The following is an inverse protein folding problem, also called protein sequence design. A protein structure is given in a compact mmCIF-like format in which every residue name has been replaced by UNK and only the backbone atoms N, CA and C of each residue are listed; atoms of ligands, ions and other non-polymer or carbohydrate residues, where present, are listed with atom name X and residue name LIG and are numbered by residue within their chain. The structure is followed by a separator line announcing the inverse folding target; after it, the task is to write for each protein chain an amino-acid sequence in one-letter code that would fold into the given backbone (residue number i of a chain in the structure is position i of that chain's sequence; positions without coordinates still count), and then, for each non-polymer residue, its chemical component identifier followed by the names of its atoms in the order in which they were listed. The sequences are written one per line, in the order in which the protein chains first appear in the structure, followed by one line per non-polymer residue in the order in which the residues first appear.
data_IF_823766446565
#
_entry.id   IF_823766446565
#
_cell.length_a   1.000
_cell.length_b   1.000
_cell.length_c   1.000
_cell.angle_alpha   90.00
_cell.angle_beta   90.00
_cell.angle_gamma   90.00
#
_symmetry.space_group_name_H-M   'P 1'
#
loop_
_entity.id
_entity.type
_entity.pdbx_description
1 polymer ?
#
# COMPACT_ATOMS: atom_id res chain seq x y z
N UNK A 1 -24.12 8.51 -1.00
CA UNK A 1 -25.36 7.33 -1.25
C UNK A 1 -25.72 7.01 0.38
N UNK A 2 -26.56 6.91 0.77
CA UNK A 2 -26.76 6.15 2.09
C UNK A 2 -27.32 4.64 1.56
N UNK A 3 -26.79 3.54 1.88
CA UNK A 3 -27.08 2.24 1.70
C UNK A 3 -28.09 1.90 3.02
N UNK A 4 -29.41 1.89 2.38
CA UNK A 4 -30.59 1.64 3.57
C UNK A 4 -30.02 0.05 4.27
N UNK A 5 -30.49 0.33 5.61
CA UNK A 5 -30.50 -0.79 6.65
C UNK A 5 -31.30 -1.74 6.43
N UNK A 6 -31.17 -3.35 5.63
CA UNK A 6 -32.25 -4.19 5.32
C UNK A 6 -31.49 -4.45 4.34
N UNK A 7 -30.84 -4.81 3.70
CA UNK A 7 -29.72 -5.91 2.54
C UNK A 7 -28.59 -5.94 3.41
N UNK A 8 -28.32 -7.34 3.33
CA UNK A 8 -27.17 -7.77 4.28
C UNK A 8 -26.64 -7.73 3.17
N UNK A 9 -25.48 -6.74 2.98
CA UNK A 9 -23.83 -6.94 2.41
C UNK A 9 -23.18 -7.36 2.71
N UNK A 10 -23.23 -7.94 3.66
CA UNK A 10 -22.78 -9.32 4.80
C UNK A 10 -22.66 -10.73 4.14
N UNK A 11 -22.86 -11.28 3.25
CA UNK A 11 -23.20 -12.13 3.27
C UNK A 11 -22.56 -12.47 1.74
N UNK A 12 -21.60 -13.59 1.68
CA UNK A 12 -21.00 -13.75 0.21
C UNK A 12 -22.31 -15.20 0.09
N UNK A 13 -23.24 -15.02 -1.03
CA UNK A 13 -24.11 -16.03 -0.95
C UNK A 13 -23.39 -17.16 -2.72
N UNK A 14 -22.52 -16.39 -3.30
CA UNK A 14 -21.67 -17.63 -4.18
C UNK A 14 -20.50 -17.17 -4.55
N UNK A 15 -19.19 -17.45 -4.98
CA UNK A 15 -18.07 -17.60 -5.18
C UNK A 15 -17.83 -18.13 -6.40
N UNK A 16 -17.16 -17.70 -7.35
CA UNK A 16 -17.00 -18.43 -8.89
C UNK A 16 -15.28 -17.97 -8.40
N UNK A 17 -14.40 -18.59 -8.84
CA UNK A 17 -12.85 -18.50 -9.30
C UNK A 17 -12.26 -18.93 -10.46
N UNK A 18 -11.74 -18.47 -11.13
CA UNK A 18 -10.92 -18.72 -12.76
C UNK A 18 -9.56 -18.41 -12.39
N UNK A 19 -8.45 -19.07 -13.26
CA UNK A 19 -7.37 -19.03 -13.61
C UNK A 19 -7.39 -18.35 -15.09
N UNK A 20 -6.04 -17.34 -15.31
CA UNK A 20 -5.94 -16.65 -16.57
C UNK A 20 -5.90 -17.88 -17.57
N UNK A 21 -5.31 -19.63 -17.02
CA UNK A 21 -5.02 -20.66 -17.83
C UNK A 21 -6.34 -21.04 -18.40
N UNK A 22 -7.92 -21.08 -17.43
CA UNK A 22 -8.86 -21.67 -18.39
C UNK A 22 -9.13 -21.37 -19.17
N UNK A 23 -10.16 -22.92 -20.36
CA UNK A 23 -10.17 -22.51 -21.37
C UNK A 23 -11.23 -21.36 -21.49
N UNK A 24 -12.27 -21.14 -20.38
CA UNK A 24 -13.52 -19.98 -20.78
C UNK A 24 -12.51 -19.14 -19.83
N UNK A 25 -11.76 -18.20 -19.52
CA UNK A 25 -11.41 -17.41 -18.47
C UNK A 25 -11.80 -15.97 -19.34
N UNK A 26 -12.50 -15.32 -18.55
CA UNK A 26 -13.36 -13.81 -18.59
C UNK A 26 -14.45 -13.79 -18.56
N UNK A 27 -15.05 -14.67 -18.55
CA UNK A 27 -16.48 -15.41 -19.04
C UNK A 27 -17.31 -16.03 -17.90
N UNK A 28 -18.07 -15.24 -17.41
CA UNK A 28 -18.55 -16.17 -15.94
C UNK A 28 -20.46 -16.01 -16.69
N UNK A 29 -20.70 -17.18 -16.52
CA UNK A 29 -21.95 -17.60 -16.68
C UNK A 29 -22.78 -17.93 -15.09
N UNK A 30 -23.51 -17.37 -14.71
CA UNK A 30 -24.62 -17.57 -13.31
C UNK A 30 -26.40 -17.77 -13.45
N UNK A 31 -26.82 -17.91 -12.46
CA UNK A 31 -28.55 -17.67 -12.30
C UNK A 31 -29.01 -17.69 -10.90
N UNK A 32 -28.93 -16.38 -10.71
CA UNK A 32 -29.42 -15.86 -9.71
C UNK A 32 -31.31 -15.86 -9.65
N UNK A 33 -31.73 -15.79 -8.35
CA UNK A 33 -33.30 -15.17 -8.29
C UNK A 33 -33.40 -14.26 -8.83
N UNK A 34 -34.51 -13.62 -8.47
CA UNK A 34 -35.31 -12.51 -8.86
C UNK A 34 -34.74 -11.11 -7.59
N UNK A 35 -33.66 -10.34 -7.73
CA UNK A 35 -33.28 -9.44 -6.94
C UNK A 35 -32.43 -8.61 -6.86
N UNK A 36 -31.81 -7.66 -5.76
CA UNK A 36 -30.52 -6.97 -5.85
C UNK A 36 -29.64 -7.89 -5.75
N UNK A 37 -28.27 -7.32 -5.90
CA UNK A 37 -27.06 -8.09 -5.57
C UNK A 37 -25.56 -7.27 -6.03
N UNK A 38 -24.69 -6.78 -5.08
CA UNK A 38 -23.47 -6.69 -5.44
C UNK A 38 -22.51 -7.53 -5.65
N UNK A 39 -22.04 -7.06 -6.96
CA UNK A 39 -20.77 -8.45 -7.47
C UNK A 39 -19.58 -7.83 -7.14
N UNK A 40 -18.78 -8.32 -6.77
CA UNK A 40 -17.04 -8.20 -6.72
C UNK A 40 -16.65 -8.85 -7.75
N UNK A 41 -16.07 -7.96 -8.77
CA UNK A 41 -14.78 -8.80 -9.75
C UNK A 41 -13.35 -8.23 -8.77
N UNK A 42 -12.77 -9.16 -9.16
CA UNK A 42 -11.16 -9.36 -8.20
C UNK A 42 -9.90 -10.48 -9.25
N UNK A 43 -9.19 -9.93 -9.25
CA UNK A 43 -7.84 -10.00 -10.05
C UNK A 43 -6.54 -10.27 -9.45
N UNK A 44 -6.08 -10.75 -9.17
CA UNK A 44 -4.80 -10.47 -8.80
C UNK A 44 -3.28 -11.44 -9.95
N UNK A 45 -2.42 -10.75 -9.66
CA UNK A 45 -0.96 -11.90 -10.34
C UNK A 45 -0.24 -12.55 -9.51
N UNK A 46 -0.39 -12.56 -8.40
CA UNK A 46 0.88 -13.12 -7.89
C UNK A 46 -0.30 -13.66 -5.93
N UNK A 47 -1.01 -13.12 -6.11
CA UNK A 47 -1.65 -13.49 -4.65
C UNK A 47 -2.77 -13.94 -4.32
N UNK A 48 -3.50 -14.88 -3.49
CA UNK A 48 -5.29 -14.95 -3.03
C UNK A 48 -5.15 -13.67 -2.67
N UNK A 49 -6.39 -13.03 -3.00
CA UNK A 49 -7.31 -12.07 -2.53
C UNK A 49 -8.55 -12.66 -1.77
N UNK A 50 -8.63 -12.26 -0.57
CA UNK A 50 -9.49 -12.61 0.62
C UNK A 50 -10.38 -11.21 0.70
N UNK A 51 -11.71 -11.80 0.47
CA UNK A 51 -12.72 -10.78 0.22
C UNK A 51 -13.87 -11.47 1.73
N UNK A 52 -13.92 -10.77 2.67
CA UNK A 52 -14.19 -10.95 4.31
C UNK A 52 -14.54 -9.86 4.86
N UNK A 53 -16.47 -10.02 5.90
CA UNK A 53 -16.54 -9.26 6.54
C UNK A 53 -15.36 -8.80 7.83
N UNK A 54 -15.28 -7.38 8.42
CA UNK A 54 -14.59 -7.25 9.30
C UNK A 54 -14.40 -7.65 10.62
N UNK A 55 -16.03 -8.40 10.54
CA UNK A 55 -16.34 -9.01 12.12
C UNK A 55 -16.03 -10.48 12.36
N UNK A 56 -15.13 -11.16 11.29
CA UNK A 56 -14.29 -12.14 11.31
C UNK A 56 -12.94 -11.49 11.24
N UNK A 57 -12.85 -10.50 10.53
CA UNK A 57 -11.30 -10.06 10.70
C UNK A 57 -10.47 -9.20 11.99
N UNK A 58 -9.91 -9.13 12.23
CA UNK A 58 -9.13 -8.86 13.70
C UNK A 58 -8.39 -7.44 13.75
N UNK A 59 -9.59 -6.60 12.51
CA UNK A 59 -9.29 -5.45 12.22
C UNK A 59 -10.43 -4.39 12.11
N UNK A 60 -11.07 -5.29 13.67
CA UNK A 60 -12.85 -4.34 13.80
C UNK A 60 -12.14 -2.59 14.31
N UNK A 61 -12.52 -1.87 12.98
CA UNK A 61 -12.93 -1.04 14.15
C UNK A 61 -13.69 -0.44 14.45
N UNK A 62 -13.77 0.31 15.98
CA UNK A 62 -15.04 0.37 16.69
C UNK A 62 -15.83 1.74 15.81
N UNK A 63 -15.72 2.61 15.19
CA UNK A 63 -16.02 3.53 14.66
C UNK A 63 -16.69 2.98 13.10
N UNK A 64 -16.60 1.55 12.66
CA UNK A 64 -17.20 0.92 11.29
C UNK A 64 -18.17 0.13 12.30
N UNK A 65 -19.60 0.27 11.60
CA UNK A 65 -20.89 -0.38 12.12
C UNK A 65 -21.06 -1.81 11.85
N UNK A 66 -21.08 -2.58 13.07
CA UNK A 66 -20.70 -4.03 12.50
C UNK A 66 -21.10 -4.94 11.84
N UNK A 67 -21.71 -4.22 10.67
CA UNK A 67 -22.79 -4.89 9.87
C UNK A 67 -22.61 -4.54 8.22
N UNK A 68 -21.41 -3.95 7.92
CA UNK A 68 -21.84 -3.48 6.23
C UNK A 68 -20.54 -3.39 5.18
N UNK A 69 -19.10 -3.70 6.18
CA UNK A 69 -17.94 -3.96 4.72
C UNK A 69 -17.27 -4.75 4.76
N UNK A 70 -17.55 -5.44 3.73
CA UNK A 70 -16.74 -6.49 3.05
C UNK A 70 -15.00 -5.64 2.57
N UNK A 71 -13.74 -6.21 3.16
CA UNK A 71 -12.43 -5.81 2.78
C UNK A 71 -11.97 -6.78 2.46
N UNK A 72 -11.03 -6.20 1.00
CA UNK A 72 -10.39 -7.05 0.48
C UNK A 72 -8.82 -6.78 1.83
N UNK A 73 -8.29 -7.79 1.64
CA UNK A 73 -7.36 -8.36 1.98
C UNK A 73 -6.25 -9.48 1.89
N UNK A 74 -4.91 -9.38 1.43
CA UNK A 74 -4.22 -9.99 1.45
C UNK A 74 -3.58 -11.05 2.49
N UNK A 75 -4.05 -11.93 2.62
CA UNK A 75 -3.28 -13.01 3.81
C UNK A 75 -2.43 -13.92 3.21
N UNK A 76 -1.36 -14.12 4.51
CA UNK A 76 -0.49 -14.97 3.92
C UNK A 76 -0.53 -16.43 5.40
N UNK A 77 -0.87 -17.06 5.17
CA UNK A 77 -0.65 -18.46 6.27
C UNK A 77 -0.76 -17.86 7.63
N UNK A 78 -1.98 -16.98 8.12
CA UNK A 78 -2.29 -16.70 9.83
C UNK A 78 -1.26 -15.47 10.07
N UNK A 79 -0.43 -14.53 8.71
CA UNK A 79 0.22 -13.81 9.51
C UNK A 79 0.23 -12.39 8.88
N UNK A 80 -0.26 -11.33 9.60
CA UNK A 80 -0.36 -9.74 9.22
C UNK A 80 0.95 -9.22 8.53
N UNK A 81 1.90 -9.31 8.66
CA UNK A 81 3.50 -8.75 7.93
C UNK A 81 3.18 -9.80 6.88
N UNK A 82 3.20 -8.71 5.88
CA UNK A 82 3.82 -9.32 4.59
C UNK A 82 4.91 -8.48 4.28
N UNK A 83 6.03 -9.51 3.74
CA UNK A 83 7.47 -9.44 3.53
C UNK A 83 7.73 -8.74 1.90
N UNK A 84 6.68 -8.83 1.22
CA UNK A 84 6.90 -8.85 -0.43
C UNK A 84 5.60 -7.77 -0.47
N UNK A 85 5.64 -7.43 -2.23
CA UNK A 85 4.48 -6.33 -2.36
C UNK A 85 3.77 -7.40 -3.31
N UNK A 86 2.44 -6.41 -3.52
CA UNK A 86 1.12 -7.02 -3.79
C UNK A 86 0.71 -7.56 -4.87
N UNK A 87 1.64 -6.96 -5.83
CA UNK A 87 1.92 -7.85 -7.00
C UNK A 87 0.53 -6.52 -7.96
N UNK A 88 -0.04 -6.66 -8.92
CA UNK A 88 -0.86 -6.30 -9.61
C UNK A 88 -2.51 -6.62 -9.31
N UNK A 89 -3.26 -6.11 -8.97
CA UNK A 89 -4.62 -6.08 -8.08
C UNK A 89 -5.81 -5.75 -8.88
N UNK A 90 -6.78 -6.10 -9.45
CA UNK A 90 -7.94 -5.18 -10.21
C UNK A 90 -9.16 -6.09 -9.36
N UNK A 91 -9.88 -4.96 -9.73
CA UNK A 91 -11.35 -4.41 -8.81
C UNK A 91 -12.45 -3.90 -10.00
N UNK A 92 -13.71 -4.98 -9.62
CA UNK A 92 -14.79 -3.99 -10.17
C UNK A 92 -15.86 -4.52 -9.29
N UNK A 93 -16.95 -3.59 -8.80
CA UNK A 93 -17.97 -3.36 -8.17
C UNK A 93 -19.12 -3.25 -8.68
N UNK A 94 -19.87 -4.29 -8.62
CA UNK A 94 -21.26 -3.58 -9.20
C UNK A 94 -23.04 -4.13 -8.62
N UNK A 95 -23.53 -2.92 -8.60
CA UNK A 95 -24.92 -3.19 -8.09
C UNK A 95 -25.48 -3.84 -9.25
N UNK A 96 -25.97 -5.18 -9.14
CA UNK A 96 -27.17 -5.40 -10.90
C UNK A 96 -28.33 -5.84 -10.03
N UNK A 97 -29.51 -5.62 -10.48
CA UNK A 97 -30.89 -6.01 -10.34
C UNK A 97 -31.30 -7.08 -11.92
N UNK A 98 -31.47 -8.45 -10.45
CA UNK A 98 -31.86 -9.74 -11.91
C UNK A 98 -33.25 -9.63 -11.56
N UNK A 99 -33.72 -9.68 -12.95
CA UNK A 99 -35.33 -9.95 -13.31
C UNK A 99 -35.11 -10.22 -15.05
N UNK A 100 -34.48 -10.37 -15.00
CA UNK A 100 -34.19 -11.25 -16.77
C UNK A 100 -32.95 -11.39 -17.10
N UNK A 101 -32.61 -11.74 -18.17
CA UNK A 101 -31.20 -12.58 -18.35
C UNK A 101 -30.54 -11.36 -19.01
N UNK A 102 -29.21 -10.82 -18.33
CA UNK A 102 -28.30 -9.70 -18.91
C UNK A 102 -26.65 -10.38 -19.05
N UNK A 103 -26.46 -9.69 -20.48
CA UNK A 103 -25.25 -9.98 -20.56
C UNK A 103 -24.42 -8.71 -20.11
N UNK A 104 -23.06 -8.54 -19.20
CA UNK A 104 -22.81 -7.18 -18.91
C UNK A 104 -21.42 -7.56 -19.14
N UNK A 105 -20.54 -6.19 -20.13
CA UNK A 105 -19.10 -6.38 -19.83
C UNK A 105 -18.48 -5.70 -18.89
N UNK A 106 -17.74 -6.38 -18.24
CA UNK A 106 -16.71 -5.99 -17.10
C UNK A 106 -15.39 -5.57 -16.99
N UNK A 107 -15.04 -4.32 -17.38
CA UNK A 107 -13.84 -3.56 -17.18
C UNK A 107 -13.59 -3.35 -16.10
N UNK A 108 -12.25 -3.81 -15.49
CA UNK A 108 -11.88 -3.92 -14.14
C UNK A 108 -10.58 -2.64 -14.40
N UNK A 109 -10.73 -2.04 -12.94
CA UNK A 109 -8.89 -1.61 -12.80
C UNK A 109 -8.56 -1.78 -11.69
N UNK A 110 -7.31 -1.29 -11.89
CA UNK A 110 -5.99 -1.48 -11.24
C UNK A 110 -6.46 -0.88 -9.50
N UNK A 111 -6.24 -1.41 -8.88
CA UNK A 111 -6.75 -0.75 -7.26
C UNK A 111 -5.24 -0.37 -7.14
N UNK A 112 -4.56 -1.37 -6.84
CA UNK A 112 -2.58 -0.79 -6.35
C UNK A 112 -2.58 0.42 -6.94
N UNK A 113 -1.34 1.05 -6.10
CA UNK A 113 -1.01 2.15 -6.67
C UNK A 113 0.74 1.38 -6.67
N UNK A 114 2.18 1.70 -7.27
CA UNK A 114 3.42 1.69 -7.00
C UNK A 114 4.32 2.69 -6.28
N UNK A 115 4.85 2.63 -5.80
CA UNK A 115 5.86 3.22 -5.12
C UNK A 115 7.08 2.81 -5.32
N UNK A 116 8.05 3.89 -6.02
CA UNK A 116 9.23 3.50 -6.42
C UNK A 116 10.19 4.32 -5.66
N UNK A 117 11.55 4.11 -5.42
CA UNK A 117 12.40 5.27 -4.73
C UNK A 117 13.66 4.60 -6.06
N UNK A 118 14.10 5.66 -6.32
CA UNK A 118 15.75 6.05 -7.16
C UNK A 118 17.08 6.69 -6.65
N UNK A 119 18.14 6.11 -6.29
CA UNK A 119 19.55 5.95 -6.06
C UNK A 119 19.83 6.81 -7.10
N UNK A 120 20.41 7.91 -7.21
CA UNK A 120 20.68 8.46 -8.47
C UNK A 120 22.31 9.05 -8.50
N UNK A 121 23.14 8.94 -6.96
CA UNK A 121 24.52 8.66 -7.19
C UNK A 121 24.85 7.02 -7.68
N UNK A 122 26.58 6.76 -8.43
CA UNK A 122 27.13 5.66 -8.73
C UNK A 122 27.23 4.78 -6.68
N UNK A 123 26.66 3.21 -7.08
CA UNK A 123 26.79 2.92 -6.54
C UNK A 123 28.31 2.50 -5.98
N UNK A 124 29.14 2.71 -5.11
CA UNK A 124 30.58 2.76 -4.37
C UNK A 124 31.01 1.42 -4.31
N UNK A 125 32.28 1.14 -4.80
CA UNK A 125 33.18 0.34 -4.81
C UNK A 125 32.39 -1.19 -3.65
N UNK A 126 32.93 -0.51 -2.45
CA UNK A 126 32.97 -1.26 -1.31
C UNK A 126 31.50 -1.29 -0.75
N UNK A 127 30.40 -0.99 -1.10
CA UNK A 127 28.59 -1.31 -0.44
C UNK A 127 28.14 -2.83 -1.37
N UNK A 128 28.35 -3.72 -0.57
CA UNK A 128 27.52 -4.96 -1.10
C UNK A 128 26.21 -5.40 -0.70
N UNK A 129 25.62 -4.71 0.03
CA UNK A 129 24.09 -4.95 0.07
C UNK A 129 23.19 -3.24 -0.17
N UNK A 130 22.59 -2.92 -0.66
CA UNK A 130 21.25 -2.14 -0.93
C UNK A 130 19.93 -2.63 -0.23
N UNK A 131 19.59 -2.25 0.61
CA UNK A 131 18.32 -2.07 1.20
C UNK A 131 17.13 -0.88 1.46
N UNK A 132 16.25 -1.68 0.92
CA UNK A 132 15.00 -0.12 1.50
C UNK A 132 13.86 -0.81 2.36
N UNK A 133 13.25 -0.11 3.20
CA UNK A 133 12.64 -0.62 3.97
C UNK A 133 11.14 0.52 3.78
N UNK A 134 10.28 -0.06 3.45
CA UNK A 134 8.70 0.53 3.76
C UNK A 134 8.20 0.36 4.69
N UNK A 135 7.33 1.24 5.78
CA UNK A 135 7.20 0.59 6.57
C UNK A 135 5.92 1.63 6.65
N UNK A 136 4.91 1.22 7.55
CA UNK A 136 3.35 1.71 7.99
C UNK A 136 2.59 1.66 6.48
N UNK A 137 2.37 0.65 5.69
CA UNK A 137 1.55 0.64 4.88
C UNK A 137 -0.09 -0.28 4.63
N UNK A 138 -1.11 0.24 4.05
CA UNK A 138 -2.46 -0.41 4.53
C UNK A 138 -2.56 -1.90 3.93
N UNK A 139 -3.01 -2.53 5.04
CA UNK A 139 -3.09 -4.04 5.07
C UNK A 139 -4.33 -4.37 4.41
N UNK A 140 -5.45 -3.89 4.39
CA UNK A 140 -6.61 -4.17 3.92
C UNK A 140 -6.96 -2.72 3.12
N UNK A 141 -8.56 -2.92 1.88
CA UNK A 141 -9.31 -2.37 1.18
C UNK A 141 -10.88 -2.14 1.20
N UNK A 142 -11.47 -1.26 1.78
CA UNK A 142 -12.84 -1.22 1.79
C UNK A 142 -13.37 -0.88 0.01
N UNK A 143 -13.73 -1.88 -0.80
CA UNK A 143 -13.88 -1.53 -2.61
C UNK A 143 -15.25 -1.02 -1.97
N UNK A 144 -16.08 -0.58 -1.47
CA UNK A 144 -17.27 0.45 -1.36
C UNK A 144 -17.26 1.49 -1.03
N UNK A 145 -16.51 1.97 0.52
CA UNK A 145 -15.90 3.19 0.49
C UNK A 145 -14.87 3.78 -0.51
N UNK A 146 -14.05 3.15 -0.73
CA UNK A 146 -13.10 3.16 -1.84
C UNK A 146 -12.01 3.92 -0.66
N UNK A 147 -11.60 3.12 0.79
CA UNK A 147 -10.28 3.85 1.52
C UNK A 147 -9.62 2.50 1.83
N UNK A 148 -8.23 2.71 1.90
CA UNK A 148 -7.27 2.15 2.02
C UNK A 148 -7.32 1.41 4.40
N UNK A 149 -6.67 0.80 5.17
CA UNK A 149 -7.07 0.49 5.97
C UNK A 149 -5.86 -0.06 6.46
N UNK A 150 -4.84 0.65 7.59
CA UNK A 150 -3.80 0.41 7.87
C UNK A 150 -3.81 -1.44 8.99
N UNK A 151 -4.95 -1.68 8.72
CA UNK A 151 -5.41 -2.59 10.12
C UNK A 151 -4.70 -1.95 11.43
N UNK A 152 -5.48 -3.01 12.30
CA UNK A 152 -5.73 -2.43 13.72
C UNK A 152 -5.02 -3.77 14.70
N UNK A 153 -3.91 -3.48 15.46
CA UNK A 153 -3.46 -4.23 15.80
C UNK A 153 -1.74 -3.92 16.41
N UNK A 154 -0.77 -4.90 16.53
CA UNK A 154 0.19 -4.94 16.95
C UNK A 154 1.61 -4.57 15.96
N UNK A 155 1.46 -3.77 15.09
CA UNK A 155 2.18 -3.38 13.86
C UNK A 155 1.59 -3.16 12.36
N UNK A 156 1.53 -2.24 12.07
CA UNK A 156 1.73 -1.95 10.21
C UNK A 156 2.12 -2.99 9.90
N UNK A 157 1.92 -3.46 8.19
CA UNK A 157 2.79 -4.38 7.58
C UNK A 157 4.23 -3.26 6.92
N UNK A 158 5.00 -3.85 7.08
CA UNK A 158 6.79 -3.05 6.76
C UNK A 158 6.95 -3.96 5.86
N UNK A 159 8.15 -3.90 4.69
CA UNK A 159 8.46 -4.46 3.29
C UNK A 159 9.61 -4.13 3.40
N UNK A 160 10.55 -4.99 3.69
CA UNK A 160 11.97 -4.83 3.44
C UNK A 160 12.80 -5.65 1.95
N UNK A 161 12.81 -4.65 1.47
CA UNK A 161 14.06 -5.66 0.13
C UNK A 161 15.68 -5.13 0.59
N UNK A 162 16.00 -6.39 0.45
CA UNK A 162 17.25 -6.46 0.00
C UNK A 162 17.82 -7.20 -1.67
N UNK A 163 18.99 -5.80 -1.76
CA UNK A 163 19.15 -6.43 -2.98
C UNK A 163 20.83 -6.33 -3.07
N UNK A 164 21.27 -8.13 -3.11
CA UNK A 164 22.96 -7.97 -2.99
C UNK A 164 24.02 -7.60 -4.05
N UNK A 165 24.62 -6.64 -4.01
CA UNK A 165 25.47 -5.97 -5.38
C UNK A 165 26.63 -6.65 -5.66
N UNK A 166 26.39 -6.93 -6.98
CA UNK A 166 27.34 -7.45 -7.98
C UNK A 166 28.13 -6.66 -9.22
N UNK A 167 28.92 -7.28 -9.22
CA UNK A 167 30.23 -6.51 -9.68
C UNK A 167 29.50 -5.30 -10.96
N UNK A 168 28.48 -5.72 -11.57
CA UNK A 168 27.40 -4.94 -12.63
C UNK A 168 27.50 -3.49 -11.99
N UNK A 169 27.01 -3.84 -10.55
CA UNK A 169 25.90 -2.73 -9.75
C UNK A 169 26.90 -1.68 -10.02
N UNK A 170 28.20 -1.87 -9.45
CA UNK A 170 29.33 -0.46 -8.90
C UNK A 170 29.31 0.39 -9.88
N UNK A 171 29.57 1.67 -9.57
CA UNK A 171 29.09 2.73 -10.17
C UNK A 171 27.97 3.29 -11.02
N UNK A 172 26.48 2.44 -10.80
CA UNK A 172 25.58 2.61 -11.81
C UNK A 172 25.08 3.36 -10.90
N UNK A 173 24.48 4.47 -11.42
CA UNK A 173 23.50 5.55 -11.19
C UNK A 173 21.95 4.76 -11.65
N UNK A 174 20.73 5.65 -10.67
CA UNK A 174 19.53 5.25 -10.68
C UNK A 174 18.81 3.84 -10.26
N UNK A 175 19.70 3.49 -9.84
CA UNK A 175 19.20 2.34 -8.87
C UNK A 175 17.84 2.32 -8.16
N UNK A 176 16.90 1.32 -8.87
CA UNK A 176 15.18 1.50 -8.55
C UNK A 176 14.98 0.43 -7.64
N UNK A 177 14.52 0.80 -6.10
CA UNK A 177 13.48 -0.18 -5.53
C UNK A 177 12.23 0.17 -6.07
N UNK A 178 11.11 -1.29 -6.18
CA UNK A 178 9.42 -0.68 -5.93
C UNK A 178 8.99 -1.51 -5.73
N UNK A 179 7.86 -1.24 -5.11
CA UNK A 179 6.49 -2.08 -4.47
C UNK A 179 5.39 -1.34 -4.83
N UNK A 180 4.32 -2.66 -4.81
CA UNK A 180 2.68 -2.30 -4.86
C UNK A 180 2.12 -2.47 -3.54
N UNK A 181 1.08 -1.43 -3.65
CA UNK A 181 0.58 -1.25 -2.16
C UNK A 181 -0.87 -0.95 -2.27
N UNK A 182 -1.97 -1.36 -1.81
CA UNK A 182 -3.31 -0.18 -1.43
C UNK A 182 -3.22 0.56 -1.49
N UNK A 183 -3.86 1.66 -2.21
CA UNK A 183 -4.34 3.31 -1.90
C UNK A 183 -4.53 3.56 -0.37
N UNK A 184 -3.82 4.38 -0.29
CA UNK A 184 -3.43 4.73 1.51
C UNK A 184 -2.57 5.75 1.52
N UNK A 185 -2.27 6.12 2.88
CA UNK A 185 -1.11 6.74 3.85
C UNK A 185 -0.13 5.72 3.64
N UNK A 186 1.22 6.42 3.56
CA UNK A 186 2.42 5.15 3.86
C UNK A 186 3.43 6.01 5.21
N UNK A 187 3.30 5.68 5.89
CA UNK A 187 4.28 5.68 7.35
C UNK A 187 5.89 6.25 7.44
N UNK A 188 6.53 5.31 6.32
CA UNK A 188 8.26 5.63 6.19
C UNK A 188 8.94 4.81 5.31
N UNK A 189 9.88 5.44 4.70
CA UNK A 189 10.66 4.59 3.26
C UNK A 189 11.92 5.14 4.26
N UNK A 190 12.77 4.30 4.24
CA UNK A 190 14.06 3.99 4.49
C UNK A 190 15.23 3.06 3.65
N UNK A 191 16.18 4.32 3.27
CA UNK A 191 17.28 3.59 2.47
C UNK A 191 18.36 3.38 3.15
N UNK A 192 19.09 2.06 3.20
CA UNK A 192 20.41 1.13 3.76
C UNK A 192 21.31 1.26 2.35
N UNK A 193 22.82 1.36 2.63
CA UNK A 193 23.67 0.71 2.16
C UNK A 193 24.87 0.17 2.83
N UNK A 194 25.10 -1.16 3.00
CA UNK A 194 26.12 -1.60 3.76
C UNK A 194 27.36 -2.18 3.04
N UNK A 195 28.56 -2.07 3.92
CA UNK A 195 29.91 -2.37 3.45
C UNK A 195 29.99 -3.86 3.96
N UNK A 196 30.75 -4.71 3.55
CA UNK A 196 31.16 -6.29 3.95
C UNK A 196 31.54 -6.10 5.43
N UNK A 197 31.98 -5.00 6.37
CA UNK A 197 32.40 -4.84 7.62
C UNK A 197 31.20 -4.54 8.27
N UNK A 198 29.47 -3.93 8.01
CA UNK A 198 28.83 -3.69 8.79
C UNK A 198 27.96 -4.45 9.17
N UNK A 199 27.40 -4.36 10.75
CA UNK A 199 26.40 -5.17 11.21
C UNK A 199 25.07 -5.01 10.18
N UNK A 200 24.15 -5.91 10.42
CA UNK A 200 22.96 -5.52 10.19
C UNK A 200 22.01 -4.76 10.64
N UNK A 201 22.12 -3.69 11.80
CA UNK A 201 21.51 -3.14 12.16
C UNK A 201 22.29 -1.69 12.51
N UNK A 202 23.71 -1.46 11.83
CA UNK A 202 24.26 -0.34 11.79
C UNK A 202 25.34 -0.39 10.31
N UNK A 203 24.09 0.36 8.93
CA UNK A 203 24.31 0.53 7.79
C UNK A 203 25.24 1.84 7.24
N UNK A 204 26.56 1.68 6.60
CA UNK A 204 27.64 2.53 6.71
C UNK A 204 26.94 3.78 5.71
N UNK A 205 25.46 3.61 5.39
CA UNK A 205 25.04 4.67 4.55
C UNK A 205 23.49 4.60 5.01
N UNK A 206 22.87 5.07 5.34
CA UNK A 206 20.91 5.16 5.48
C UNK A 206 20.36 7.17 5.43
N UNK A 207 19.13 6.67 4.92
CA UNK A 207 18.90 7.90 4.52
C UNK A 207 17.14 7.62 4.89
N UNK A 208 16.90 8.59 5.93
CA UNK A 208 15.01 8.50 6.02
C UNK A 208 14.72 9.72 3.90
N UNK A 209 14.06 8.65 3.56
CA UNK A 209 13.73 8.68 1.95
C UNK A 209 12.13 9.56 1.99
N UNK A 210 11.18 9.03 3.08
CA UNK A 210 10.17 10.02 3.56
C UNK A 210 9.50 9.33 4.55
N UNK A 211 8.88 10.63 5.32
CA UNK A 211 7.95 10.10 6.75
C UNK A 211 6.74 10.84 6.46
N UNK A 212 5.76 10.25 6.62
CA UNK A 212 4.36 10.71 6.31
C UNK A 212 3.91 10.86 5.31
N UNK A 213 4.07 10.27 4.22
CA UNK A 213 3.89 10.76 2.81
C UNK A 213 2.35 10.58 2.16
N UNK A 214 2.40 11.37 1.16
CA UNK A 214 0.81 11.57 0.67
C UNK A 214 -0.11 10.20 0.49
N UNK A 215 -0.95 10.48 0.18
CA UNK A 215 -1.75 8.64 -0.34
C UNK A 215 -1.19 8.47 -1.43
N UNK A 216 -0.99 7.22 -1.48
CA UNK A 216 -0.48 6.48 -2.69
C UNK A 216 -2.11 6.11 -3.89
N UNK A 217 -1.88 6.59 -4.64
CA UNK A 217 -2.99 6.98 -5.75
C UNK A 217 -3.53 5.67 -6.39
N UNK A 218 -4.52 4.99 -6.24
CA UNK A 218 -4.62 3.96 -7.60
C UNK A 218 -4.18 3.77 -8.35
N UNK A 219 -3.55 3.05 -9.67
CA UNK A 219 -3.48 3.15 -10.88
C UNK A 219 -2.17 4.25 -11.17
N UNK A 220 -1.60 4.51 -10.14
CA UNK A 220 -0.59 5.87 -10.00
C UNK A 220 0.95 5.31 -9.72
N UNK A 221 1.70 5.78 -9.85
CA UNK A 221 3.51 5.23 -9.88
C UNK A 221 4.03 6.85 -9.03
N UNK A 222 3.81 6.63 -7.38
CA UNK A 222 4.78 7.64 -7.25
C UNK A 222 6.24 7.34 -6.89
N UNK A 223 7.21 8.06 -6.98
CA UNK A 223 8.52 8.29 -7.08
C UNK A 223 9.34 8.82 -6.12
N UNK A 224 10.15 8.73 -5.79
CA UNK A 224 11.12 9.43 -4.59
C UNK A 224 12.74 9.02 -5.44
N UNK A 225 13.54 10.42 -5.33
CA UNK A 225 14.17 10.53 -6.26
C UNK A 225 15.33 11.37 -5.57
N UNK A 226 16.40 10.80 -5.38
CA UNK A 226 17.70 11.43 -4.58
C UNK A 226 18.87 10.76 -4.32
N UNK A 227 20.36 10.93 -3.92
CA UNK A 227 21.23 10.58 -3.52
C UNK A 227 21.13 9.46 -1.95
N UNK A 228 21.70 8.52 -1.91
CA UNK A 228 22.59 7.83 -0.47
C UNK A 228 23.81 7.74 -0.31
N UNK A 229 24.75 7.96 -1.03
CA UNK A 229 26.35 7.48 -0.89
C UNK A 229 26.96 8.89 -0.67
N UNK A 230 26.16 10.17 -2.08
CA UNK A 230 27.16 11.10 -1.78
C UNK A 230 26.26 12.56 -0.84
N UNK A 231 26.89 12.58 0.32
CA UNK A 231 26.99 13.25 1.27
C UNK A 231 27.50 15.06 1.19
N UNK A 232 27.72 15.39 -0.62
CA UNK A 232 28.03 16.57 -0.16
C UNK A 232 27.45 17.89 -0.53
N UNK A 233 26.19 17.48 -0.09
CA UNK A 233 24.89 18.95 -0.04
C UNK A 233 25.53 19.60 1.41
N UNK A 234 26.15 20.07 1.61
CA UNK A 234 26.57 21.51 2.67
C UNK A 234 25.33 22.14 2.54
N UNK A 235 24.09 22.34 3.67
CA UNK A 235 23.50 23.66 3.84
C UNK A 235 23.63 24.41 5.00
N UNK A 236 24.13 25.39 4.46
CA UNK A 236 25.07 26.47 5.25
C UNK A 236 23.30 26.89 6.67
N UNK A 237 23.13 26.23 7.55
CA UNK A 237 22.45 27.07 8.27
C UNK A 237 22.69 27.97 8.92
N UNK A 238 22.36 29.54 8.75
CA UNK A 238 22.42 30.91 9.32
C UNK A 238 21.58 31.35 10.60
N UNK A 239 21.44 31.41 11.30
CA UNK A 239 20.58 31.89 12.37
C UNK A 239 20.50 33.73 11.89
N UNK A 240 19.41 33.95 11.93
CA UNK A 240 18.81 35.36 12.04
C UNK A 240 18.99 36.15 13.59
N UNK A 241 20.29 36.55 14.37
CA UNK A 241 20.26 37.10 15.66
C UNK A 241 19.37 38.08 15.69
N UNK A 242 18.61 38.72 15.07
CA UNK A 242 17.45 39.65 15.31
C UNK A 242 16.12 39.17 16.13
N UNK A 243 16.03 39.83 16.93
CA UNK A 243 14.14 39.41 17.33
C UNK A 243 13.68 40.16 16.20
N UNK A 244 12.64 39.19 16.29
CA UNK A 244 11.01 40.37 15.78
C UNK A 244 10.88 41.42 16.56
N UNK A 245 9.17 42.16 16.02
CA UNK A 245 9.05 43.17 16.75
C UNK A 245 8.64 42.75 18.05
N UNK A 246 8.93 43.53 18.98
CA UNK A 246 8.24 43.28 20.72
C UNK A 246 7.32 43.76 20.72
N UNK A 247 6.46 42.56 21.21
CA UNK A 247 5.13 42.79 21.87
C UNK A 247 5.24 42.94 23.64
N UNK A 248 4.81 43.33 23.95
CA UNK A 248 4.90 44.02 25.66
C UNK A 248 2.94 43.88 25.83
N UNK A 249 3.11 42.75 27.22
CA UNK A 249 2.10 42.63 27.18
C UNK A 249 1.74 43.30 28.98
N UNK A 250 0.82 43.73 29.65
CA UNK A 250 0.84 43.86 31.04
C UNK A 250 0.75 42.59 31.83
N UNK A 251 1.64 42.69 33.14
CA UNK A 251 0.93 41.73 33.95
C UNK A 251 0.15 42.20 34.61
N UNK A 252 -1.06 41.06 34.51
CA UNK A 252 -2.26 41.28 35.50
C UNK A 252 -1.90 40.67 36.90
N UNK A 253 -1.47 41.75 38.08
CA UNK A 253 -1.95 41.16 39.57
C UNK A 253 -3.33 40.80 39.82
N UNK A 254 -3.23 39.53 40.40
CA UNK A 254 -3.81 38.47 41.04
C UNK A 254 -4.07 39.10 42.23
#
# INVERSE_FOLDING_TARGET
MVVPAGDSLGVVIKKVTQKSTDANFGTIRDTLPNGNYTVYFMGATNKLMTLAPISGSPFVDPEDPPSLIQHIYVSWDEGFYRGDTLGDIFIKVLNIKVDSRTNTDVVMERLIGKVQVVIQDAIPADVVRLECNWGGMDGAFDPVRNVGHPGFGSGFPSIVYNHTVVPADIGKKGFTFSTTDFPGYGRTIILNGYKSTDADLAPSYSRLVAYGYSVLARNTTLTFSGTLFDNSSSTNVTTNPAWGAATTLPFTDY
#
